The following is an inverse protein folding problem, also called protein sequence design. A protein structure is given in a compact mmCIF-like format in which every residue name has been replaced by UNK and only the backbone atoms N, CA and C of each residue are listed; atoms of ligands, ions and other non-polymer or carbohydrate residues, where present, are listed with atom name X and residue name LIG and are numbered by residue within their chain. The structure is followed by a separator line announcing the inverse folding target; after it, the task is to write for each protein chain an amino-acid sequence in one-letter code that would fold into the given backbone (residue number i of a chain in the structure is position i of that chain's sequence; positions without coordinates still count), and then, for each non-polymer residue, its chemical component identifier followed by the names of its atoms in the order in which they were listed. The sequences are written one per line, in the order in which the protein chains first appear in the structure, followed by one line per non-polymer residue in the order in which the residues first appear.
data_IF_311068106094
#
_entry.id   IF_311068106094
#
_cell.length_a   1.000
_cell.length_b   1.000
_cell.length_c   1.000
_cell.angle_alpha   90.00
_cell.angle_beta   90.00
_cell.angle_gamma   90.00
#
_symmetry.space_group_name_H-M   'P 1'
#
loop_
_entity.id
_entity.type
_entity.pdbx_description
1 polymer ?
#
# COMPACT_ATOMS: atom_id res chain seq x y z
N UNK A 1 -2.63 -5.39 -9.62
CA UNK A 1 -1.10 -5.35 -8.94
C UNK A 1 -1.11 -6.73 -8.19
N UNK A 2 0.30 -7.64 -8.20
CA UNK A 2 0.66 -9.15 -7.70
C UNK A 2 1.12 -8.07 -5.94
N UNK A 3 0.48 -9.35 -4.94
CA UNK A 3 1.00 -8.82 -3.81
C UNK A 3 2.36 -8.48 -3.27
N UNK A 4 3.44 -8.71 -4.06
CA UNK A 4 4.69 -8.05 -3.99
C UNK A 4 5.13 -7.10 -4.78
N UNK A 5 3.75 -6.55 -5.60
CA UNK A 5 4.32 -4.48 -6.06
C UNK A 5 4.25 -4.07 -5.26
N UNK A 6 2.45 -4.56 -4.25
CA UNK A 6 1.71 -3.60 -3.20
C UNK A 6 2.58 -3.74 -2.13
N UNK A 7 3.46 -4.55 -1.41
CA UNK A 7 4.43 -4.54 -0.50
C UNK A 7 5.62 -3.61 -1.01
N UNK A 8 5.83 -3.52 -1.96
CA UNK A 8 7.10 -2.81 -2.39
C UNK A 8 6.42 -0.86 -2.29
N UNK A 9 5.12 -1.05 -2.77
CA UNK A 9 4.36 0.21 -2.66
C UNK A 9 4.14 0.33 -1.02
N UNK A 10 3.70 -0.32 -0.19
CA UNK A 10 3.49 -0.37 0.94
C UNK A 10 5.09 -0.02 1.84
N UNK A 11 6.22 0.13 2.03
CA UNK A 11 7.41 0.04 2.13
C UNK A 11 8.08 1.44 1.69
N UNK A 12 7.65 1.91 0.25
CA UNK A 12 7.43 3.26 0.09
C UNK A 12 6.88 3.97 0.54
N UNK A 13 5.22 4.06 0.75
CA UNK A 13 4.61 4.90 1.57
C UNK A 13 4.99 5.00 3.13
N UNK A 14 5.26 3.82 3.48
CA UNK A 14 6.12 3.64 4.91
C UNK A 14 7.17 5.03 5.22
N UNK A 15 7.90 5.10 3.95
CA UNK A 15 8.84 5.71 4.13
C UNK A 15 8.61 7.41 3.97
N UNK A 16 7.85 7.70 2.83
CA UNK A 16 7.51 9.09 3.03
C UNK A 16 6.70 9.05 4.23
N UNK A 17 6.31 8.33 4.57
CA UNK A 17 5.36 8.65 5.49
C UNK A 17 6.26 8.89 6.79
N UNK A 18 7.38 8.02 7.21
CA UNK A 18 8.44 8.70 8.36
C UNK A 18 9.28 9.64 7.96
N UNK A 19 9.35 10.41 6.76
CA UNK A 19 9.71 12.15 5.99
C UNK A 19 9.02 12.87 6.60
N UNK A 20 7.60 12.92 7.73
CA UNK A 20 6.60 14.04 7.61
C UNK A 20 5.64 14.33 5.97
N UNK A 21 5.48 13.05 5.47
CA UNK A 21 4.69 13.37 4.15
C UNK A 21 3.22 12.62 4.77
N UNK A 22 2.03 13.30 4.26
CA UNK A 22 1.09 13.16 3.73
C UNK A 22 0.59 12.03 2.45
N UNK A 23 0.58 10.56 2.35
CA UNK A 23 0.40 10.23 1.36
C UNK A 23 -0.97 9.35 1.13
N UNK A 24 -0.94 10.16 -0.28
CA UNK A 24 -2.54 9.26 -0.78
C UNK A 24 -1.85 8.58 -1.86
N UNK A 25 -3.02 7.35 -2.07
CA UNK A 25 -2.80 6.51 -3.44
C UNK A 25 -4.08 5.94 -4.04
N UNK A 26 -4.27 6.42 -5.21
CA UNK A 26 -5.56 6.29 -6.32
C UNK A 26 -5.56 4.83 -7.53
N UNK A 27 -6.10 4.19 -7.25
CA UNK A 27 -6.21 2.91 -8.21
C UNK A 27 -7.03 3.30 -9.51
N UNK A 28 -6.86 2.86 -10.50
CA UNK A 28 -7.68 3.07 -11.73
C UNK A 28 -7.48 1.56 -12.43
N UNK A 29 -6.81 0.67 -11.82
CA UNK A 29 -7.01 -0.56 -12.19
C UNK A 29 -9.04 -1.13 -12.15
N UNK A 30 -9.82 -0.60 -12.32
CA UNK A 30 -10.81 -1.34 -11.86
C UNK A 30 -11.37 -1.92 -12.87
N UNK A 31 -10.97 -1.97 -14.33
CA UNK A 31 -11.12 -2.83 -15.38
C UNK A 31 -12.26 -4.26 -15.21
N UNK A 32 -11.29 -4.84 -13.92
CA UNK A 32 -11.63 -6.08 -13.32
C UNK A 32 -12.54 -6.17 -11.81
N UNK A 33 -12.59 -4.95 -11.50
CA UNK A 33 -13.23 -5.06 -9.95
C UNK A 33 -11.86 -4.72 -9.32
N UNK A 34 -10.52 -4.87 -9.83
CA UNK A 34 -9.08 -5.00 -8.71
C UNK A 34 -8.84 -3.75 -8.11
N UNK A 35 -9.39 -2.48 -8.46
CA UNK A 35 -9.19 -1.44 -7.80
C UNK A 35 -9.25 -1.52 -6.44
N UNK A 36 -10.52 -1.44 -5.62
CA UNK A 36 -10.84 -2.17 -4.37
C UNK A 36 -10.19 -2.84 -3.64
N UNK A 37 -9.64 -3.98 -4.35
CA UNK A 37 -9.33 -5.35 -3.53
C UNK A 37 -7.63 -4.70 -3.42
N UNK A 38 -6.76 -4.32 -4.31
CA UNK A 38 -6.07 -3.36 -4.29
C UNK A 38 -5.51 -2.59 -3.45
N UNK A 39 -6.61 -1.82 -3.27
CA UNK A 39 -6.35 -0.43 -2.50
C UNK A 39 -6.89 -1.20 -1.02
N UNK A 40 -7.43 -1.81 -0.45
CA UNK A 40 -7.62 -2.52 0.67
C UNK A 40 -6.33 -3.32 1.33
N UNK A 41 -5.41 -4.02 -0.18
CA UNK A 41 -4.59 -4.83 0.19
C UNK A 41 -3.41 -3.94 0.63
N UNK A 42 -3.36 -2.99 -0.42
CA UNK A 42 -2.16 -1.67 0.21
C UNK A 42 -2.27 -1.31 1.48
N UNK A 43 -3.38 -0.79 1.89
CA UNK A 43 -3.94 -0.33 3.21
C UNK A 43 -3.59 -1.21 4.41
N UNK A 44 -3.82 -2.04 4.30
CA UNK A 44 -3.84 -3.81 5.42
C UNK A 44 -1.75 -3.61 5.57
N UNK A 45 -1.32 -3.56 4.24
CA UNK A 45 -0.13 -3.76 4.63
C UNK A 45 1.09 -2.72 4.61
N UNK A 46 0.41 -1.46 4.97
CA UNK A 46 1.01 0.26 5.08
C UNK A 46 0.83 0.03 6.98
N UNK A 47 -0.63 -0.82 7.51
CA UNK A 47 -0.86 -0.65 8.40
C UNK A 47 -0.04 -1.80 9.23
N UNK A 48 0.44 -2.64 9.44
CA UNK A 48 1.03 -3.94 9.79
C UNK A 48 2.66 -3.31 9.88
N UNK A 49 3.10 -3.09 11.08
CA UNK A 49 4.39 -2.95 12.15
C UNK A 49 4.87 -4.30 12.25
N UNK A 50 5.70 -4.95 11.23
CA UNK A 50 6.60 -6.35 11.70
C UNK A 50 6.72 -6.25 12.89
N UNK A 51 6.32 -6.20 13.90
CA UNK A 51 7.01 -6.49 15.31
C UNK A 51 7.85 -7.46 15.25
N UNK A 52 9.11 -7.34 14.54
CA UNK A 52 10.48 -8.44 15.23
C UNK A 52 10.67 -7.91 16.51
N UNK A 53 10.15 -8.36 17.98
CA UNK A 53 10.92 -8.46 18.80
C UNK A 53 12.60 -9.48 18.55
#
# INVERSE_FOLDING_TARGET
YTHRQLADWARKCRRWNRQGKDVYCFFDNDQNGLAAQNALTLQQLSTEQRTLR
#
